data_IF_755409514906
#
_entry.id   IF_755409514906
#
_cell.length_a   1.000
_cell.length_b   1.000
_cell.length_c   1.000
_cell.angle_alpha   90.00
_cell.angle_beta   90.00
_cell.angle_gamma   90.00
#
_symmetry.space_group_name_H-M   'P 1'
#
loop_
_entity.id
_entity.type
_entity.pdbx_description
1 polymer ?
#
# COMPACT_ATOMS: atom_id res chain seq x y z
N UNK A 1 -15.18 -30.65 24.99
CA UNK A 1 -15.78 -28.98 24.47
C UNK A 1 -14.72 -28.72 24.38
N UNK A 2 -14.92 -28.29 23.52
CA UNK A 2 -13.77 -27.71 22.10
C UNK A 2 -13.02 -26.43 22.39
N UNK A 3 -11.22 -26.81 22.50
CA UNK A 3 -10.04 -25.89 22.48
C UNK A 3 -9.99 -24.58 21.24
N UNK A 4 -10.63 -23.67 21.68
CA UNK A 4 -10.76 -22.33 20.63
C UNK A 4 -9.16 -22.19 20.68
N UNK A 5 -8.34 -22.92 19.46
CA UNK A 5 -6.93 -21.91 19.59
C UNK A 5 -6.93 -20.59 18.56
N UNK A 6 -7.13 -19.47 19.22
CA UNK A 6 -6.56 -17.77 18.95
C UNK A 6 -5.44 -17.70 18.42
N UNK A 7 -5.42 -17.76 16.92
CA UNK A 7 -4.37 -17.48 15.71
C UNK A 7 -4.24 -15.97 16.29
N UNK A 8 -4.01 -15.28 17.14
CA UNK A 8 -3.81 -14.47 17.66
C UNK A 8 -2.18 -13.63 17.61
N UNK A 9 -1.21 -14.40 17.68
CA UNK A 9 0.48 -14.32 17.70
C UNK A 9 0.96 -13.37 16.64
N UNK A 10 0.69 -13.25 15.63
CA UNK A 10 0.88 -12.43 14.64
C UNK A 10 0.37 -11.11 13.46
N UNK A 11 -0.35 -10.32 14.72
CA UNK A 11 -0.23 -8.83 14.34
C UNK A 11 0.21 -7.92 15.42
N UNK A 12 0.79 -8.58 16.45
CA UNK A 12 1.30 -7.89 17.37
C UNK A 12 2.66 -6.93 17.21
N UNK A 13 3.55 -8.07 16.33
CA UNK A 13 4.95 -7.63 15.69
C UNK A 13 4.36 -6.48 15.00
N UNK A 14 3.62 -7.07 13.70
CA UNK A 14 3.35 -6.39 12.78
C UNK A 14 2.96 -5.00 12.22
N UNK A 15 2.09 -4.65 13.90
CA UNK A 15 1.00 -3.21 14.30
C UNK A 15 2.85 -2.34 14.54
N UNK A 16 4.17 -3.38 15.56
CA UNK A 16 4.64 -2.28 16.31
C UNK A 16 5.80 -1.59 14.79
N UNK A 17 6.02 -2.97 13.77
CA UNK A 17 6.79 -2.58 12.81
C UNK A 17 6.21 -1.53 11.87
N UNK A 18 5.14 -1.50 11.69
CA UNK A 18 4.29 -0.29 10.88
C UNK A 18 3.95 1.41 11.93
N UNK A 19 4.19 1.18 12.80
CA UNK A 19 4.45 2.09 13.61
C UNK A 19 5.73 3.12 13.23
N UNK A 20 6.56 1.95 13.70
CA UNK A 20 8.33 2.46 13.38
C UNK A 20 8.04 3.18 12.03
N UNK A 21 7.80 2.26 10.95
CA UNK A 21 8.06 2.90 9.51
C UNK A 21 7.01 4.26 9.29
N UNK A 22 5.86 3.88 9.93
CA UNK A 22 5.21 5.67 10.23
C UNK A 22 6.05 6.49 11.07
N UNK A 23 6.63 6.28 11.86
CA UNK A 23 7.45 7.25 12.56
C UNK A 23 8.68 7.84 11.38
N UNK A 24 9.58 6.92 10.99
CA UNK A 24 10.42 7.21 10.02
C UNK A 24 9.92 7.68 8.87
N UNK A 25 8.85 8.07 8.25
CA UNK A 25 8.16 8.49 7.04
C UNK A 25 8.56 9.80 7.66
N UNK A 26 7.38 9.83 8.90
CA UNK A 26 7.44 11.23 9.38
C UNK A 26 8.54 12.44 9.58
N UNK A 27 9.36 11.64 10.03
CA UNK A 27 11.24 12.13 10.68
C UNK A 27 11.31 12.83 8.94
N UNK A 28 11.37 11.63 7.81
CA UNK A 28 11.89 12.16 6.29
C UNK A 28 11.17 12.93 6.09
N UNK A 29 9.69 13.27 6.06
CA UNK A 29 8.93 14.37 5.57
C UNK A 29 9.59 16.09 6.18
N UNK A 30 9.51 15.53 7.35
CA UNK A 30 10.47 17.13 7.94
C UNK A 30 11.35 17.37 7.33
N UNK A 31 12.01 16.63 6.84
CA UNK A 31 13.63 16.51 6.06
C UNK A 31 13.68 17.16 4.67
N UNK A 32 12.32 16.94 4.39
CA UNK A 32 12.09 16.16 2.66
C UNK A 32 12.81 17.37 1.48
N UNK A 33 13.46 18.85 2.37
CA UNK A 33 14.10 19.20 1.58
C UNK A 33 15.26 18.74 1.40
N UNK A 34 15.86 17.84 1.61
CA UNK A 34 17.43 17.39 1.75
C UNK A 34 17.07 16.07 1.06
N UNK A 35 16.35 15.44 1.45
CA UNK A 35 16.46 13.52 0.83
C UNK A 35 15.00 13.29 0.45
N UNK A 36 14.68 13.35 -0.72
CA UNK A 36 13.40 12.91 -1.40
C UNK A 36 13.34 11.64 -1.79
N UNK A 37 14.29 10.65 -1.47
CA UNK A 37 14.50 9.32 -2.05
C UNK A 37 14.41 8.35 -0.22
N UNK A 38 14.40 8.72 0.84
CA UNK A 38 13.77 8.50 2.11
C UNK A 38 13.02 8.70 2.39
N UNK A 39 12.27 9.40 1.84
CA UNK A 39 10.67 9.99 2.01
C UNK A 39 9.65 8.55 0.67
N UNK A 40 10.62 8.55 0.28
CA UNK A 40 9.85 7.37 -0.65
C UNK A 40 10.06 5.95 -0.48
N UNK A 41 11.52 5.74 0.45
CA UNK A 41 11.77 4.56 0.69
C UNK A 41 10.98 4.13 2.22
N UNK A 42 10.28 5.13 2.99
CA UNK A 42 9.94 4.80 4.12
C UNK A 42 8.53 4.69 3.49
N UNK A 43 7.94 5.17 2.75
CA UNK A 43 6.72 5.11 2.13
C UNK A 43 6.68 3.93 1.22
N UNK A 44 7.12 3.29 0.47
CA UNK A 44 7.30 2.17 -0.06
C UNK A 44 7.11 1.07 1.65
N UNK A 45 8.38 1.02 2.39
CA UNK A 45 8.38 -0.14 3.78
C UNK A 45 6.74 0.21 4.33
N UNK A 46 6.65 1.23 4.10
CA UNK A 46 4.85 0.88 4.99
C UNK A 46 3.70 0.65 4.18
N UNK A 47 3.86 0.39 2.66
CA UNK A 47 2.91 -0.03 1.98
C UNK A 47 3.49 -1.24 1.74
N UNK A 48 4.63 -1.94 1.83
CA UNK A 48 4.63 -3.74 1.73
C UNK A 48 4.36 -3.85 3.04
N UNK A 49 4.67 -3.67 4.17
CA UNK A 49 3.62 -3.84 5.04
C UNK A 49 1.94 -4.08 5.20
N UNK A 50 1.69 -3.34 5.25
CA UNK A 50 0.47 -3.20 4.67
C UNK A 50 -0.56 -3.98 3.63
N UNK A 51 0.47 -4.48 2.53
CA UNK A 51 0.33 -5.10 1.60
C UNK A 51 0.45 -6.92 2.24
N UNK A 52 1.19 -7.40 3.23
CA UNK A 52 1.82 -8.54 3.68
C UNK A 52 0.34 -8.60 4.63
N UNK A 53 0.18 -7.35 5.14
CA UNK A 53 -0.90 -7.91 5.93
C UNK A 53 -2.50 -7.86 5.74
N UNK A 54 -2.66 -7.69 4.45
CA UNK A 54 -3.55 -7.40 2.90
C UNK A 54 -4.40 -6.66 3.28
N UNK A 55 -4.30 -5.01 3.95
CA UNK A 55 -4.56 -3.62 4.15
C UNK A 55 -4.58 -2.82 2.83
N UNK A 56 -4.88 -3.44 1.83
CA UNK A 56 -4.79 -2.54 0.43
C UNK A 56 -5.50 -1.29 1.03
N UNK A 57 -6.62 -1.15 1.24
CA UNK A 57 -7.31 0.02 1.27
C UNK A 57 -6.81 1.23 2.47
N UNK A 58 -5.70 0.56 3.08
CA UNK A 58 -4.78 1.52 4.24
C UNK A 58 -4.22 2.04 3.59
N UNK A 59 -2.92 1.09 2.38
CA UNK A 59 -2.07 1.47 1.88
C UNK A 59 -2.31 2.49 1.02
N UNK A 60 -3.59 2.62 0.01
CA UNK A 60 -3.81 3.57 -0.94
C UNK A 60 -4.03 4.58 -0.19
N UNK A 61 -4.44 5.28 1.57
CA UNK A 61 -4.98 6.15 2.49
C UNK A 61 -3.46 6.56 2.80
N UNK A 62 -2.35 5.74 2.83
CA UNK A 62 -1.11 6.40 3.19
C UNK A 62 -0.15 6.71 1.88
N UNK A 63 -0.71 6.12 0.43
CA UNK A 63 -0.06 7.12 -0.46
C UNK A 63 -0.24 8.33 -0.72
N UNK A 64 -1.67 8.81 -0.44
CA UNK A 64 -2.14 10.05 -0.74
C UNK A 64 -1.56 11.23 0.03
N UNK A 65 -0.69 10.49 1.30
CA UNK A 65 -0.05 11.81 1.69
C UNK A 65 1.28 12.08 0.92
N UNK A 66 1.74 11.23 -0.11
CA UNK A 66 2.75 11.80 -0.96
C UNK A 66 2.10 12.60 -2.01
N UNK A 67 0.97 13.27 -2.14
CA UNK A 67 0.21 13.52 -3.14
C UNK A 67 0.98 15.36 -3.35
N UNK A 68 0.71 15.62 -2.74
CA UNK A 68 1.24 17.11 -2.47
C UNK A 68 2.93 17.02 -2.79
N UNK A 69 3.43 16.10 -2.58
CA UNK A 69 5.10 16.17 -2.75
C UNK A 69 5.31 15.15 -4.59
N UNK A 70 4.15 14.90 -4.99
CA UNK A 70 4.47 14.11 -6.27
C UNK A 70 3.99 15.50 -7.55
N UNK A 71 3.15 16.67 -6.83
CA UNK A 71 3.25 17.92 -7.65
C UNK A 71 4.43 18.57 -8.26
N UNK A 72 5.53 18.82 -7.34
CA UNK A 72 6.86 19.40 -7.00
C UNK A 72 7.47 18.18 -7.43
N UNK A 73 7.72 16.96 -6.95
CA UNK A 73 8.85 16.26 -7.57
C UNK A 73 8.57 15.01 -8.18
N UNK A 74 8.96 14.62 -9.62
CA UNK A 74 8.56 14.31 -10.50
C UNK A 74 9.36 12.29 -9.77
N UNK A 75 10.28 12.54 -9.67
CA UNK A 75 10.34 11.16 -8.64
C UNK A 75 9.97 10.28 -7.86
N UNK A 76 9.26 11.61 -6.60
CA UNK A 76 7.88 11.43 -6.13
C UNK A 76 6.50 10.48 -6.66
N UNK A 77 6.38 11.40 -7.44
CA UNK A 77 5.63 11.33 -8.84
C UNK A 77 5.01 9.70 -9.09
N UNK A 78 6.68 9.34 -9.81
CA UNK A 78 6.77 8.11 -10.21
C UNK A 78 6.63 7.30 -9.37
N UNK A 79 7.30 7.04 -8.13
CA UNK A 79 7.18 6.38 -6.85
C UNK A 79 5.56 5.94 -6.45
N UNK A 80 5.12 7.13 -6.54
CA UNK A 80 3.77 6.73 -5.95
C UNK A 80 2.48 6.04 -6.74
N UNK A 81 3.34 6.13 -8.20
CA UNK A 81 1.98 5.19 -9.22
C UNK A 81 2.67 4.04 -9.20
N UNK A 82 3.50 4.10 -9.15
CA UNK A 82 4.49 2.65 -9.05
C UNK A 82 3.87 1.72 -7.64
N UNK A 83 3.94 2.47 -6.77
CA UNK A 83 3.58 1.79 -5.27
C UNK A 83 1.64 1.53 -5.75
N UNK A 84 0.72 2.61 -6.25
CA UNK A 84 -0.52 2.68 -6.47
C UNK A 84 -0.66 1.31 -7.24
N UNK A 85 0.16 1.00 -8.36
CA UNK A 85 0.23 -0.21 -9.66
C UNK A 85 0.14 -1.74 -8.78
N UNK A 86 1.43 -1.62 -7.98
CA UNK A 86 1.53 -2.60 -7.16
C UNK A 86 0.43 -3.16 -6.43
N UNK A 87 0.04 -1.99 -5.68
CA UNK A 87 -1.55 -2.59 -4.37
C UNK A 87 -2.87 -3.08 -5.29
N UNK A 88 -2.39 -2.22 -6.65
CA UNK A 88 -3.96 -2.72 -7.38
C UNK A 88 -3.51 -4.26 -7.96
N UNK A 89 -2.28 -4.92 -8.31
CA UNK A 89 -2.20 -5.85 -8.98
C UNK A 89 -1.76 -7.10 -7.56
N UNK A 90 -1.25 -7.02 -6.30
CA UNK A 90 -1.58 -7.23 -5.16
C UNK A 90 -2.82 -7.59 -5.00
N UNK A 91 -3.52 -6.94 -4.73
CA UNK A 91 -5.27 -7.01 -4.02
C UNK A 91 -5.90 -7.67 -5.25
N UNK A 92 -5.68 -7.24 -6.50
CA UNK A 92 -6.53 -8.06 -7.61
C UNK A 92 -5.72 -9.32 -6.84
N UNK A 93 -4.97 -9.84 -7.18
CA UNK A 93 -3.93 -11.38 -6.73
C UNK A 93 -4.54 -12.05 -5.56
N UNK A 94 -4.58 -11.76 -4.40
CA UNK A 94 -5.23 -11.87 -3.22
C UNK A 94 -6.86 -11.75 -3.31
N UNK A 95 -7.92 -11.82 -4.12
CA UNK A 95 -9.17 -11.40 -3.96
C UNK A 95 -9.76 -10.32 -3.56
N UNK A 96 -8.95 -9.35 -3.42
CA UNK A 96 -9.30 -7.93 -2.90
C UNK A 96 -9.92 -7.13 -4.29
N UNK A 97 -11.46 -7.32 -3.96
CA UNK A 97 -12.03 -6.62 -5.14
C UNK A 97 -12.37 -5.07 -4.84
N UNK A 98 -11.29 -4.30 -5.17
CA UNK A 98 -12.01 -2.94 -5.20
C UNK A 98 -13.08 -2.47 -5.94
N UNK A 99 -14.19 -2.03 -4.93
CA UNK A 99 -15.55 -2.30 -5.30
C UNK A 99 -15.72 -1.17 -6.82
N UNK A 100 -14.96 -0.74 -7.21
CA UNK A 100 -14.92 0.15 -8.41
C UNK A 100 -14.76 0.38 -9.76
N UNK A 101 -14.37 -0.78 -10.36
CA UNK A 101 -14.54 -1.39 -11.63
C UNK A 101 -15.16 -2.78 -12.02
N UNK A 102 -16.37 -3.21 -11.71
CA UNK A 102 -17.37 -3.79 -12.36
C UNK A 102 -17.71 -3.11 -13.69
N UNK A 103 -17.12 -3.19 -14.47
CA UNK A 103 -17.10 -2.53 -16.31
C UNK A 103 -16.83 -3.55 -16.68
N UNK A 104 -17.44 -4.14 -17.55
CA UNK A 104 -17.54 -4.92 -18.72
C UNK A 104 -16.67 -6.34 -19.14
N UNK A 105 -17.04 -7.51 -18.47
CA UNK A 105 -16.19 -8.86 -19.53
C UNK A 105 -17.36 -9.09 -20.01
N UNK A 106 -17.42 -8.24 -21.66
CA UNK A 106 -18.19 -9.04 -22.64
C UNK A 106 -17.15 -9.28 -23.32
N UNK A 107 -16.97 -10.71 -22.82
CA UNK A 107 -16.35 -11.98 -23.62
C UNK A 107 -16.96 -12.19 -24.81
N UNK A 108 -16.59 -12.23 -25.85
CA UNK A 108 -17.28 -12.61 -27.19
C UNK A 108 -16.96 -13.56 -27.16
N UNK A 109 -17.69 -14.51 -27.40
CA UNK A 109 -17.00 -15.75 -27.96
C UNK A 109 -17.56 -16.04 -29.11
N UNK A 110 -16.66 -15.47 -29.98
CA UNK A 110 -16.93 -15.87 -31.88
C UNK A 110 -17.51 -17.73 -31.36
N UNK A 111 -18.78 -17.89 -31.06
CA UNK A 111 -19.06 -19.41 -32.07
C UNK A 111 -18.61 -19.79 -32.84
N UNK A 112 -18.65 -21.08 -33.27
CA UNK A 112 -18.74 -22.05 -34.20
C UNK A 112 -18.66 -21.83 -35.40
#
# INVERSE_FOLDING_TARGET
>A
MTTMTRNDEQTDHSDETLNNARKAFEISLSNFTTDHLDVIKHMQEIVEILLKQKQFAEALKEIEQLKKLAVSNKKVKIAMLEMKGRIKQVGARSGFRSRATKKYTTKKSKGA
#
